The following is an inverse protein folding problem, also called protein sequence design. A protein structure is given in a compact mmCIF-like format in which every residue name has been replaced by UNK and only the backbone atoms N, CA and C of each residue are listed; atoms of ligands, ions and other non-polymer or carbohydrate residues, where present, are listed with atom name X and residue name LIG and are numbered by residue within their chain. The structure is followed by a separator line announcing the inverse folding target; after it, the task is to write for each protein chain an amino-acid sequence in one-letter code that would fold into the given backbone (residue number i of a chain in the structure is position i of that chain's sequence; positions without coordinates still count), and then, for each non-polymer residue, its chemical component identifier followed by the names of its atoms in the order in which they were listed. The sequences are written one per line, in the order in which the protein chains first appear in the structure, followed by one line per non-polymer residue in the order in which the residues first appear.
data_IF_438638456121
#
_entry.id   IF_438638456121
#
_cell.length_a   1.000
_cell.length_b   1.000
_cell.length_c   1.000
_cell.angle_alpha   90.00
_cell.angle_beta   90.00
_cell.angle_gamma   90.00
#
_symmetry.space_group_name_H-M   'P 1'
#
loop_
_entity.id
_entity.type
_entity.pdbx_description
1 polymer ?
#
# COMPACT_ATOMS: atom_id res chain seq x y z
N UNK A 1 -54.81 -80.27 22.42
CA UNK A 1 -53.77 -78.53 22.44
C UNK A 1 -53.22 -78.46 21.57
N UNK A 2 -54.14 -77.28 20.78
CA UNK A 2 -53.38 -76.51 19.56
C UNK A 2 -52.86 -75.26 19.88
N UNK A 3 -51.03 -75.46 19.88
CA UNK A 3 -50.36 -74.52 20.21
C UNK A 3 -50.23 -73.22 18.96
N UNK A 4 -50.75 -72.00 19.80
CA UNK A 4 -51.10 -71.26 18.08
C UNK A 4 -49.70 -70.75 17.18
N UNK A 5 -49.22 -71.37 16.72
CA UNK A 5 -48.22 -71.37 15.35
C UNK A 5 -47.95 -69.88 15.23
N UNK A 6 -49.22 -69.15 15.21
CA UNK A 6 -48.65 -67.72 14.86
C UNK A 6 -47.48 -66.66 15.59
N UNK A 7 -47.21 -66.94 17.00
CA UNK A 7 -46.50 -66.18 17.80
C UNK A 7 -45.12 -65.57 17.30
N UNK A 8 -44.87 -66.89 16.48
CA UNK A 8 -43.09 -67.06 16.59
C UNK A 8 -43.09 -66.56 15.07
N UNK A 9 -43.77 -66.01 13.98
CA UNK A 9 -43.65 -65.22 13.14
C UNK A 9 -43.94 -63.76 12.94
N UNK A 10 -44.52 -63.08 14.04
CA UNK A 10 -44.97 -61.96 14.99
C UNK A 10 -43.41 -61.65 15.19
N UNK A 11 -42.67 -62.19 15.62
CA UNK A 11 -41.58 -62.09 16.45
C UNK A 11 -40.43 -61.98 15.72
N UNK A 12 -40.45 -62.76 14.99
CA UNK A 12 -39.04 -62.52 13.51
C UNK A 12 -39.31 -61.57 12.72
N UNK A 13 -40.65 -60.94 12.66
CA UNK A 13 -40.82 -59.83 11.62
C UNK A 13 -40.17 -58.77 12.49
N UNK A 14 -40.60 -58.53 13.99
CA UNK A 14 -40.17 -57.08 14.59
C UNK A 14 -38.90 -57.55 14.97
N UNK A 15 -38.05 -58.75 14.84
CA UNK A 15 -36.04 -58.75 14.95
C UNK A 15 -36.25 -58.35 13.55
N UNK A 16 -36.80 -58.75 12.18
CA UNK A 16 -36.24 -58.16 10.78
C UNK A 16 -36.48 -56.18 11.09
N UNK A 17 -37.80 -55.93 11.52
CA UNK A 17 -37.43 -54.25 11.56
C UNK A 17 -36.37 -53.26 12.56
N UNK A 18 -36.55 -54.16 13.42
CA UNK A 18 -35.35 -53.97 14.80
C UNK A 18 -34.32 -53.85 14.18
N UNK A 19 -33.64 -54.76 13.40
CA UNK A 19 -32.27 -54.97 12.90
C UNK A 19 -32.36 -54.05 11.66
N UNK A 20 -33.48 -53.68 11.21
CA UNK A 20 -33.42 -53.15 9.70
C UNK A 20 -33.42 -51.09 10.20
N UNK A 21 -33.90 -51.20 11.55
CA UNK A 21 -33.81 -49.91 11.93
C UNK A 21 -32.51 -48.97 12.80
N UNK A 22 -31.97 -50.15 12.98
CA UNK A 22 -30.40 -50.33 13.54
C UNK A 22 -29.39 -49.97 12.58
N UNK A 23 -29.42 -51.06 11.50
CA UNK A 23 -29.00 -50.83 10.02
C UNK A 23 -28.75 -49.36 9.37
N UNK A 24 -29.94 -48.85 9.07
CA UNK A 24 -30.01 -47.45 8.76
C UNK A 24 -29.87 -46.20 9.60
N UNK A 25 -30.01 -46.81 11.27
CA UNK A 25 -29.33 -45.51 11.91
C UNK A 25 -27.65 -45.34 11.68
N UNK A 26 -27.23 -47.04 11.44
CA UNK A 26 -25.93 -46.97 11.75
C UNK A 26 -25.09 -46.57 10.54
N UNK A 27 -25.77 -46.40 9.38
CA UNK A 27 -25.86 -46.35 7.86
C UNK A 27 -25.67 -44.10 7.94
N UNK A 28 -26.95 -43.84 8.67
CA UNK A 28 -26.80 -42.71 8.85
C UNK A 28 -25.78 -42.00 9.70
N UNK A 29 -25.39 -42.21 10.91
CA UNK A 29 -24.32 -42.14 11.71
C UNK A 29 -22.93 -42.19 10.92
N UNK A 30 -22.42 -43.04 10.14
CA UNK A 30 -21.33 -43.04 9.19
C UNK A 30 -21.31 -42.05 8.25
N UNK A 31 -22.29 -41.92 7.39
CA UNK A 31 -22.69 -40.69 6.56
C UNK A 31 -22.74 -39.70 7.29
N UNK A 32 -23.06 -38.95 8.34
CA UNK A 32 -22.57 -37.88 8.60
C UNK A 32 -21.57 -37.62 9.36
N UNK A 33 -20.75 -38.38 9.93
CA UNK A 33 -19.50 -38.66 10.29
C UNK A 33 -18.26 -38.38 8.63
N UNK A 34 -18.48 -39.23 7.86
CA UNK A 34 -17.84 -38.75 7.31
C UNK A 34 -17.77 -37.81 6.35
N UNK A 35 -19.66 -36.95 6.18
CA UNK A 35 -19.75 -35.74 5.11
C UNK A 35 -18.89 -35.12 6.18
N UNK A 36 -18.81 -34.48 7.70
CA UNK A 36 -19.06 -33.72 8.72
C UNK A 36 -17.48 -33.65 8.68
N UNK A 37 -16.66 -34.56 8.62
CA UNK A 37 -14.75 -34.69 8.51
C UNK A 37 -14.48 -34.11 7.43
N UNK A 38 -15.42 -34.63 6.07
CA UNK A 38 -14.39 -33.98 4.77
C UNK A 38 -15.09 -32.42 5.11
N UNK A 39 -16.21 -32.00 5.35
CA UNK A 39 -16.07 -30.34 5.21
C UNK A 39 -15.13 -30.07 6.46
N UNK A 40 -14.86 -30.01 7.33
CA UNK A 40 -13.63 -29.66 8.22
C UNK A 40 -12.49 -29.94 8.01
N UNK A 41 -12.48 -31.01 7.24
CA UNK A 41 -10.79 -31.11 6.49
C UNK A 41 -10.80 -30.39 5.27
N UNK A 42 -11.88 -29.82 4.56
CA UNK A 42 -11.69 -29.05 3.53
C UNK A 42 -11.66 -27.21 4.10
N UNK A 43 -12.57 -27.24 5.03
CA UNK A 43 -12.02 -25.58 5.93
C UNK A 43 -10.63 -25.65 6.30
N UNK A 44 -10.51 -26.37 6.82
CA UNK A 44 -9.19 -26.05 7.72
C UNK A 44 -8.07 -26.01 6.37
N UNK A 45 -8.43 -27.02 5.64
CA UNK A 45 -6.92 -26.67 4.20
C UNK A 45 -7.37 -25.40 3.65
N UNK A 46 -8.77 -25.03 3.71
CA UNK A 46 -8.37 -23.91 2.94
C UNK A 46 -7.93 -22.61 4.12
N UNK A 47 -8.52 -22.56 5.44
CA UNK A 47 -7.83 -21.46 6.35
C UNK A 47 -5.92 -21.99 5.98
N UNK A 48 -5.99 -23.02 6.25
CA UNK A 48 -4.39 -22.86 6.25
C UNK A 48 -3.66 -22.13 5.21
N UNK A 49 -4.37 -22.30 4.05
CA UNK A 49 -4.36 -21.52 2.57
C UNK A 49 -4.29 -20.69 2.81
N UNK A 50 -5.59 -19.70 2.96
CA UNK A 50 -4.90 -18.51 3.03
C UNK A 50 -4.46 -17.82 4.28
N UNK A 51 -3.63 -18.28 5.21
CA UNK A 51 -2.86 -17.94 5.89
C UNK A 51 -1.53 -17.73 5.61
N UNK A 52 -0.99 -18.89 4.49
CA UNK A 52 -0.20 -18.95 3.86
C UNK A 52 0.35 -18.04 2.57
N UNK A 53 -1.00 -17.97 2.06
CA UNK A 53 -0.96 -16.54 0.75
C UNK A 53 -0.89 -15.56 1.62
N UNK A 54 -1.38 -15.30 2.51
CA UNK A 54 -1.41 -13.73 3.47
C UNK A 54 0.45 -13.32 3.83
N UNK A 55 0.65 -14.87 4.63
CA UNK A 55 2.14 -14.79 4.45
C UNK A 55 3.36 -14.27 3.35
N UNK A 56 2.74 -15.06 2.28
CA UNK A 56 3.46 -15.02 1.02
C UNK A 56 3.42 -13.65 0.45
N UNK A 57 1.91 -12.76 0.49
CA UNK A 57 1.69 -11.34 -0.19
C UNK A 57 2.48 -10.66 1.12
N UNK A 58 2.67 -11.13 2.44
CA UNK A 58 3.07 -9.49 3.48
C UNK A 58 4.93 -9.70 3.10
N UNK A 59 5.66 -11.13 3.09
CA UNK A 59 6.57 -11.42 2.57
C UNK A 59 6.99 -10.57 0.85
N UNK A 60 6.11 -10.62 0.07
CA UNK A 60 6.65 -10.30 -1.32
C UNK A 60 6.68 -8.75 -1.33
N UNK A 61 5.10 -8.03 -0.27
CA UNK A 61 5.49 -6.56 -0.91
C UNK A 61 6.85 -6.28 0.51
N UNK A 62 6.78 -6.66 0.95
CA UNK A 62 8.56 -6.44 1.91
C UNK A 62 9.60 -6.46 0.96
N UNK A 63 9.75 -7.52 0.01
CA UNK A 63 10.59 -7.51 -1.16
C UNK A 63 10.21 -6.11 -1.59
N UNK A 64 9.74 -5.61 -2.47
CA UNK A 64 9.17 -4.81 -3.38
C UNK A 64 9.65 -3.85 -2.36
N UNK A 65 9.26 -3.34 -1.43
CA UNK A 65 9.50 -1.86 -0.38
C UNK A 65 10.98 -2.09 -0.29
N UNK A 66 11.57 -3.06 0.04
CA UNK A 66 13.33 -3.16 0.31
C UNK A 66 14.01 -2.94 -1.15
N UNK A 67 13.10 -3.62 -2.89
CA UNK A 67 13.98 -3.00 -3.75
C UNK A 67 13.35 -1.67 -4.12
N UNK A 68 12.62 -0.95 -3.85
CA UNK A 68 12.17 0.52 -3.61
C UNK A 68 13.23 0.70 -3.25
N UNK A 69 13.46 0.78 -1.86
CA UNK A 69 14.25 1.28 -0.73
C UNK A 69 15.89 1.48 -1.38
N UNK A 70 16.23 0.13 -1.81
CA UNK A 70 17.36 0.01 -2.67
C UNK A 70 17.96 0.96 -3.48
N UNK A 71 16.52 1.03 -4.86
CA UNK A 71 16.67 2.26 -5.95
C UNK A 71 16.48 3.46 -5.52
N UNK A 72 15.97 3.89 -4.57
CA UNK A 72 15.51 5.32 -4.24
C UNK A 72 17.13 5.96 -3.82
N UNK A 73 17.89 4.53 -2.60
CA UNK A 73 19.36 5.12 -2.33
C UNK A 73 20.29 4.97 -3.40
N UNK A 74 20.17 4.45 -4.44
CA UNK A 74 21.19 4.29 -5.77
C UNK A 74 21.19 5.62 -5.72
N UNK A 75 19.77 6.45 -6.40
CA UNK A 75 19.64 7.69 -6.80
C UNK A 75 20.19 8.53 -5.72
N UNK A 76 20.25 8.31 -4.72
CA UNK A 76 20.89 9.59 -3.79
C UNK A 76 22.62 9.59 -3.58
N UNK A 77 22.99 7.76 -3.73
CA UNK A 77 24.15 8.02 -4.09
C UNK A 77 25.06 8.83 -5.29
N UNK A 78 24.34 9.07 -6.04
CA UNK A 78 25.15 10.02 -7.19
C UNK A 78 25.11 10.92 -7.54
N UNK A 79 24.56 11.86 -6.41
CA UNK A 79 24.22 12.96 -6.28
C UNK A 79 25.44 13.52 -4.95
N UNK A 80 26.24 12.36 -4.26
CA UNK A 80 26.92 12.54 -3.29
C UNK A 80 28.59 12.43 -4.20
N UNK A 81 28.61 11.61 -5.18
CA UNK A 81 29.89 11.65 -5.87
C UNK A 81 30.42 12.77 -6.91
N UNK A 82 29.15 13.44 -7.39
CA UNK A 82 29.17 14.50 -8.42
C UNK A 82 29.74 16.15 -7.80
N UNK A 83 29.36 15.80 -6.56
CA UNK A 83 30.06 17.29 -5.59
C UNK A 83 31.48 16.99 -5.22
N UNK A 84 31.53 15.60 -4.93
CA UNK A 84 33.07 15.24 -4.62
C UNK A 84 34.37 15.68 -5.28
N UNK A 85 33.57 15.29 -7.04
CA UNK A 85 34.68 15.43 -8.34
C UNK A 85 35.01 17.01 -8.66
N UNK A 86 33.34 17.67 -8.33
CA UNK A 86 33.48 19.00 -8.69
C UNK A 86 34.90 20.12 -7.80
N UNK A 87 35.01 19.57 -6.68
CA UNK A 87 35.70 20.55 -5.80
C UNK A 87 37.11 19.88 -5.71
N UNK A 88 37.25 18.88 -7.00
CA UNK A 88 39.17 18.30 -6.79
C UNK A 88 40.02 18.83 -8.13
N UNK A 89 38.92 19.39 -9.24
CA UNK A 89 39.16 19.88 -10.49
C UNK A 89 39.64 21.16 -10.40
N UNK A 90 39.86 22.06 -9.43
CA UNK A 90 40.26 23.37 -9.40
C UNK A 90 41.42 23.90 -8.92
N UNK A 91 42.39 22.85 -8.92
CA UNK A 91 43.68 23.30 -7.98
C UNK A 91 45.03 22.56 -9.18
N UNK A 92 45.09 22.06 -10.38
CA UNK A 92 46.38 21.58 -11.20
C UNK A 92 46.91 22.14 -12.14
N UNK A 93 47.80 22.66 -12.72
CA UNK A 93 48.69 22.21 -13.52
C UNK A 93 48.98 23.19 -14.70
N UNK A 94 49.44 24.37 -14.58
CA UNK A 94 49.66 25.17 -15.63
C UNK A 94 50.86 24.52 -16.59
N UNK A 95 50.74 23.88 -17.47
CA UNK A 95 51.86 23.60 -18.63
C UNK A 95 51.30 23.97 -20.05
N UNK A 96 52.06 24.99 -20.56
CA UNK A 96 52.24 25.82 -21.77
C UNK A 96 52.47 24.71 -22.96
N UNK A 97 52.09 24.40 -23.91
CA UNK A 97 52.33 24.22 -25.10
C UNK A 97 52.34 22.97 -25.75
N UNK A 98 51.26 22.53 -27.11
CA UNK A 98 51.31 21.54 -27.79
C UNK A 98 49.62 21.89 -28.50
N UNK A 99 50.32 22.44 -29.99
CA UNK A 99 49.19 22.11 -30.82
C UNK A 99 49.05 21.28 -31.65
N UNK A 100 48.21 20.81 -31.70
CA UNK A 100 48.00 19.16 -33.04
C UNK A 100 46.44 19.24 -32.84
N UNK A 101 45.66 19.49 -33.68
CA UNK A 101 44.74 18.85 -34.45
C UNK A 101 44.06 17.46 -34.54
N UNK A 102 42.49 18.03 -34.40
CA UNK A 102 41.38 16.98 -35.07
C UNK A 102 41.30 15.89 -34.45
N UNK A 103 39.53 16.11 -34.21
CA UNK A 103 38.82 14.80 -33.91
C UNK A 103 37.29 15.76 -33.14
N UNK A 104 36.63 16.02 -33.91
CA UNK A 104 35.40 16.72 -32.97
C UNK A 104 34.66 15.38 -32.71
N UNK A 105 35.15 14.96 -31.16
CA UNK A 105 33.88 14.44 -30.70
C UNK A 105 33.40 15.34 -30.02
N UNK A 106 31.70 15.62 -30.41
CA UNK A 106 31.21 16.53 -29.14
C UNK A 106 30.91 15.12 -27.82
N UNK A 107 31.70 15.91 -26.98
CA UNK A 107 31.59 15.33 -25.37
C UNK A 107 30.13 16.04 -25.34
N UNK A 108 29.08 15.41 -25.30
CA UNK A 108 27.60 15.29 -25.42
C UNK A 108 27.86 15.77 -23.31
N UNK A 109 27.58 17.01 -23.43
CA UNK A 109 27.37 17.37 -22.24
C UNK A 109 26.51 16.42 -21.49
N UNK A 110 27.34 15.78 -20.22
CA UNK A 110 26.59 15.02 -19.18
C UNK A 110 25.46 15.52 -19.14
N UNK A 111 24.45 15.09 -19.42
CA UNK A 111 23.21 15.59 -18.66
C UNK A 111 23.29 15.31 -17.42
N UNK A 112 23.48 15.79 -16.51
CA UNK A 112 23.02 15.95 -15.20
C UNK A 112 21.60 14.57 -15.28
N UNK A 113 22.22 13.03 -14.55
CA UNK A 113 21.28 12.25 -14.79
C UNK A 113 20.43 12.45 -14.02
N UNK A 114 19.41 13.58 -14.27
CA UNK A 114 18.43 14.01 -12.97
C UNK A 114 18.20 12.58 -12.14
N UNK A 115 18.38 12.64 -11.09
CA UNK A 115 17.69 11.76 -10.33
C UNK A 115 15.97 11.35 -10.29
N UNK A 116 15.50 11.23 -11.08
CA UNK A 116 14.23 11.61 -11.68
C UNK A 116 13.77 9.89 -12.08
N UNK A 117 12.60 9.87 -11.27
CA UNK A 117 11.46 8.69 -11.50
C UNK A 117 11.32 8.06 -12.59
N UNK A 118 11.75 7.19 -13.28
CA UNK A 118 11.13 6.93 -15.10
C UNK A 118 10.72 5.60 -14.71
N UNK A 119 9.52 5.01 -16.22
CA UNK A 119 8.72 4.37 -15.78
C UNK A 119 10.02 3.29 -16.85
N UNK A 120 11.03 3.42 -17.57
CA UNK A 120 12.31 2.84 -17.64
C UNK A 120 13.05 1.81 -16.62
N UNK A 121 12.65 2.63 -15.35
CA UNK A 121 13.24 2.04 -13.94
C UNK A 121 12.75 0.34 -13.78
N UNK A 122 13.97 -0.40 -12.76
CA UNK A 122 13.62 -1.67 -12.12
C UNK A 122 12.57 -1.37 -11.73
N UNK A 123 11.69 -0.54 -10.67
CA UNK A 123 10.35 -0.57 -10.12
C UNK A 123 9.16 -0.33 -10.80
N UNK A 124 9.27 0.10 -11.98
CA UNK A 124 8.26 0.24 -12.78
C UNK A 124 7.96 -1.26 -13.70
N UNK A 125 8.78 -1.90 -13.52
CA UNK A 125 8.80 -3.50 -14.62
C UNK A 125 8.13 -4.62 -13.25
N UNK A 126 6.86 -5.42 -14.00
CA UNK A 126 5.89 -6.31 -13.48
C UNK A 126 7.00 -7.44 -13.08
N UNK A 127 7.54 -7.34 -11.60
CA UNK A 127 8.02 -8.48 -10.94
C UNK A 127 7.45 -9.91 -10.53
N UNK A 128 7.90 -11.27 -9.99
CA UNK A 128 7.04 -12.15 -10.30
C UNK A 128 8.00 -13.31 -9.09
N UNK A 129 7.60 -13.14 -8.11
CA UNK A 129 8.29 -13.84 -6.44
C UNK A 129 7.61 -14.58 -6.26
N UNK A 130 8.29 -16.16 -6.28
CA UNK A 130 8.10 -17.53 -5.60
C UNK A 130 8.21 -17.50 -4.46
N UNK A 131 7.00 -18.02 -3.60
CA UNK A 131 7.02 -18.01 -2.53
C UNK A 131 6.42 -20.15 -2.32
N UNK A 132 7.35 -20.28 -2.20
CA UNK A 132 7.42 -22.03 -2.22
C UNK A 132 6.43 -22.54 -3.03
N UNK A 133 5.05 -22.58 -2.92
CA UNK A 133 4.29 -22.94 -4.55
C UNK A 133 3.19 -21.88 -5.12
N UNK A 134 3.50 -20.48 -4.32
CA UNK A 134 2.84 -19.48 -4.24
C UNK A 134 3.19 -18.17 -5.53
N UNK A 135 3.09 -18.15 -7.07
CA UNK A 135 3.49 -17.57 -7.62
C UNK A 135 2.85 -16.36 -7.23
N UNK A 136 3.50 -14.87 -7.21
CA UNK A 136 2.59 -13.56 -6.65
C UNK A 136 3.59 -12.51 -8.07
N UNK A 137 2.35 -12.37 -8.54
CA UNK A 137 2.84 -10.58 -9.32
C UNK A 137 2.57 -9.44 -8.73
N UNK A 138 3.80 -8.90 -9.06
CA UNK A 138 3.42 -7.61 -8.47
C UNK A 138 3.63 -6.58 -9.71
N UNK A 139 2.74 -5.21 -9.29
CA UNK A 139 2.89 -4.41 -10.24
C UNK A 139 3.25 -2.73 -8.92
N UNK A 140 4.15 -1.96 -9.23
CA UNK A 140 4.25 -0.57 -8.80
C UNK A 140 3.50 0.29 -9.33
N UNK A 141 2.85 1.25 -9.11
CA UNK A 141 2.33 2.56 -9.71
C UNK A 141 2.62 3.74 -9.24
N UNK A 142 3.58 4.82 -9.39
CA UNK A 142 3.92 6.10 -8.86
C UNK A 142 2.42 6.93 -9.04
N UNK A 143 1.82 7.14 -8.18
CA UNK A 143 1.21 7.93 -7.46
C UNK A 143 0.54 9.39 -7.66
N UNK A 144 2.36 9.87 -7.87
CA UNK A 144 2.41 11.19 -7.79
C UNK A 144 2.30 11.48 -9.77
N UNK A 145 2.71 10.51 -10.50
CA UNK A 145 2.28 10.59 -12.29
C UNK A 145 0.85 10.82 -12.10
N UNK A 146 -0.35 10.49 -11.41
CA UNK A 146 -2.01 10.91 -11.19
C UNK A 146 -2.16 12.69 -10.60
N UNK A 147 -3.45 13.10 -11.26
CA UNK A 147 -3.48 13.89 -10.87
C UNK A 147 -4.54 14.10 -9.45
N UNK A 148 -3.58 14.69 -8.44
CA UNK A 148 -4.22 15.06 -6.97
C UNK A 148 -5.33 15.22 -6.98
N UNK A 149 -6.33 15.16 -6.23
CA UNK A 149 -7.51 15.82 -5.84
C UNK A 149 -7.73 17.17 -5.17
N UNK A 150 -6.73 16.40 -4.33
CA UNK A 150 -6.56 17.59 -2.92
C UNK A 150 -6.26 18.54 -3.38
N UNK A 151 -5.53 19.15 -4.18
CA UNK A 151 -5.18 20.21 -5.19
C UNK A 151 -6.01 21.26 -5.46
N UNK A 152 -7.56 20.64 -5.67
CA UNK A 152 -8.47 21.53 -5.70
C UNK A 152 -8.65 22.24 -4.43
N UNK A 153 -8.57 21.94 -2.89
CA UNK A 153 -8.30 22.65 -2.03
C UNK A 153 -7.11 23.10 -1.94
N UNK A 154 -6.41 23.90 -2.29
CA UNK A 154 -5.37 24.53 -2.20
C UNK A 154 -5.65 26.04 -1.55
N UNK A 155 -4.67 26.49 -0.37
CA UNK A 155 -5.07 27.73 0.04
C UNK A 155 -5.07 28.80 -0.93
N UNK A 156 -3.94 28.95 -2.05
CA UNK A 156 -3.97 29.81 -3.14
C UNK A 156 -5.52 29.65 -3.80
N UNK A 157 -5.95 30.71 -3.98
CA UNK A 157 -7.20 31.05 -4.99
C UNK A 157 -6.96 30.42 -6.70
N UNK A 158 -5.73 31.03 -6.97
CA UNK A 158 -5.55 30.90 -8.39
C UNK A 158 -4.73 29.38 -8.72
N UNK A 159 -3.67 28.82 -7.78
CA UNK A 159 -3.93 27.15 -8.11
C UNK A 159 -4.86 26.41 -7.80
N UNK A 160 -5.93 26.75 -6.56
CA UNK A 160 -7.08 26.11 -6.71
C UNK A 160 -7.97 26.22 -7.91
N UNK A 161 -8.36 27.43 -8.18
CA UNK A 161 -8.97 27.60 -9.96
C UNK A 161 -8.30 26.42 -10.91
N UNK A 162 -6.98 26.59 -11.31
CA UNK A 162 -6.37 26.03 -11.85
C UNK A 162 -6.61 24.39 -12.06
N UNK A 163 -6.66 23.87 -10.43
CA UNK A 163 -6.69 22.87 -10.50
C UNK A 163 -7.93 22.16 -10.76
N UNK A 164 -9.12 22.98 -10.55
CA UNK A 164 -10.37 22.39 -10.97
C UNK A 164 -10.61 22.63 -12.70
N UNK A 165 -9.96 23.25 -13.16
CA UNK A 165 -10.12 23.64 -14.78
C UNK A 165 -9.60 22.60 -15.13
N UNK A 166 -8.20 21.88 -14.79
CA UNK A 166 -7.52 20.99 -15.02
C UNK A 166 -8.50 19.78 -14.87
N UNK A 167 -9.01 19.29 -13.50
CA UNK A 167 -9.83 18.33 -13.09
C UNK A 167 -10.69 18.08 -14.41
N UNK A 168 -11.87 19.06 -14.37
CA UNK A 168 -13.02 19.02 -15.60
C UNK A 168 -12.45 18.63 -16.86
N UNK A 169 -11.10 19.35 -17.33
CA UNK A 169 -10.06 19.21 -18.48
C UNK A 169 -9.79 17.72 -18.99
N UNK A 170 -9.54 17.04 -17.48
CA UNK A 170 -8.93 15.32 -17.49
C UNK A 170 -10.07 14.50 -17.76
N UNK A 171 -11.58 15.16 -17.26
CA UNK A 171 -12.31 14.32 -16.89
C UNK A 171 -13.31 14.02 -18.52
N UNK A 172 -13.29 15.38 -19.30
CA UNK A 172 -14.01 15.58 -20.35
C UNK A 172 -12.93 14.84 -21.58
N UNK A 173 -11.42 14.34 -21.32
CA UNK A 173 -10.59 13.75 -22.31
C UNK A 173 -10.38 12.35 -21.95
N UNK A 174 -10.89 12.23 -20.39
CA UNK A 174 -10.85 10.26 -20.01
C UNK A 174 -11.06 9.29 -21.01
N UNK A 175 -12.03 9.64 -21.35
CA UNK A 175 -13.18 8.65 -22.68
C UNK A 175 -13.35 8.93 -23.75
N UNK A 176 -12.82 10.14 -24.56
CA UNK A 176 -12.52 10.24 -25.76
C UNK A 176 -12.38 9.48 -26.70
N UNK A 177 -13.29 9.18 -27.41
CA UNK A 177 -13.46 8.52 -28.55
C UNK A 177 -14.21 7.06 -28.36
N UNK A 178 -14.68 6.31 -26.63
CA UNK A 178 -15.74 5.53 -26.43
C UNK A 178 -17.01 6.35 -26.64
N UNK A 179 -18.19 5.44 -26.16
CA UNK A 179 -19.52 5.51 -26.60
C UNK A 179 -19.76 6.43 -25.00
N UNK A 180 -19.27 6.10 -24.05
CA UNK A 180 -19.75 7.00 -22.77
C UNK A 180 -18.69 7.91 -22.34
N UNK A 181 -18.23 8.68 -23.17
CA UNK A 181 -17.64 9.65 -23.33
C UNK A 181 -18.37 10.92 -22.78
N UNK A 182 -17.42 11.70 -21.91
CA UNK A 182 -17.96 12.71 -20.92
C UNK A 182 -17.59 14.10 -21.45
N UNK A 183 -18.91 14.23 -21.46
CA UNK A 183 -19.23 16.45 -22.42
C UNK A 183 -18.32 17.16 -21.49
N UNK A 184 -17.77 18.38 -22.02
CA UNK A 184 -17.25 19.81 -20.98
C UNK A 184 -18.50 19.56 -19.87
N UNK A 185 -19.87 20.00 -20.39
CA UNK A 185 -20.73 19.84 -19.45
C UNK A 185 -20.59 18.89 -17.91
N UNK A 186 -21.00 17.74 -18.40
CA UNK A 186 -20.56 16.67 -17.40
C UNK A 186 -19.62 16.23 -16.40
N UNK A 187 -18.54 16.62 -17.27
CA UNK A 187 -17.03 16.71 -16.61
C UNK A 187 -17.55 17.89 -15.62
N UNK A 188 -17.86 18.92 -16.01
CA UNK A 188 -18.15 19.98 -14.86
C UNK A 188 -18.90 20.05 -13.75
N UNK A 189 -19.97 18.99 -14.14
CA UNK A 189 -20.41 18.79 -12.85
C UNK A 189 -20.25 17.93 -12.06
N UNK A 190 -19.35 16.51 -12.60
CA UNK A 190 -18.87 15.43 -11.97
C UNK A 190 -17.66 16.61 -11.15
N UNK A 191 -16.92 17.20 -11.79
CA UNK A 191 -16.31 18.15 -11.15
C UNK A 191 -16.99 19.09 -9.87
N UNK A 192 -17.84 19.33 -9.63
CA UNK A 192 -18.16 20.31 -8.92
C UNK A 192 -19.34 19.21 -8.23
N UNK A 193 -19.26 17.95 -8.50
CA UNK A 193 -20.01 17.59 -6.96
C UNK A 193 -18.76 16.72 -6.05
N UNK A 194 -17.48 16.53 -7.04
CA UNK A 194 -15.98 16.31 -6.27
C UNK A 194 -15.86 17.52 -5.20
N UNK A 195 -15.32 18.16 -5.73
CA UNK A 195 -15.56 20.07 -4.78
C UNK A 195 -16.50 19.88 -3.94
N UNK A 196 -17.63 19.51 -3.65
CA UNK A 196 -18.40 19.69 -3.02
C UNK A 196 -18.32 18.53 -2.14
N UNK A 197 -18.16 17.26 -2.11
CA UNK A 197 -17.77 16.51 -1.35
C UNK A 197 -16.47 16.77 -0.69
N UNK A 198 -15.46 17.27 -1.44
CA UNK A 198 -14.20 17.52 -0.76
C UNK A 198 -13.79 18.12 0.28
N UNK A 199 -14.99 19.75 0.27
CA UNK A 199 -15.47 21.12 0.77
C UNK A 199 -16.02 20.65 2.38
N UNK A 200 -16.62 19.01 2.51
CA UNK A 200 -17.13 18.73 3.07
C UNK A 200 -18.93 18.94 3.70
N UNK A 201 -19.44 19.80 1.90
CA UNK A 201 -20.96 20.32 1.80
C UNK A 201 -21.75 19.48 1.88
N UNK A 202 -21.72 18.35 1.61
CA UNK A 202 -22.63 17.34 0.79
C UNK A 202 -22.26 16.01 1.91
N UNK A 203 -21.34 15.68 3.08
CA UNK A 203 -21.19 14.81 3.92
C UNK A 203 -21.54 15.09 4.86
N UNK A 204 -22.51 14.11 5.16
CA UNK A 204 -23.76 14.17 6.75
C UNK A 204 -22.94 13.57 7.31
N UNK A 205 -23.15 14.01 8.52
CA UNK A 205 -22.50 13.73 9.78
C UNK A 205 -22.47 12.20 10.30
N UNK A 206 -23.55 11.69 9.57
CA UNK A 206 -23.39 10.31 9.33
C UNK A 206 -22.42 9.70 8.83
N UNK A 207 -21.15 9.83 7.90
CA UNK A 207 -20.49 9.43 7.33
C UNK A 207 -19.49 9.66 8.19
N UNK A 208 -18.80 8.00 8.19
CA UNK A 208 -17.44 8.49 9.19
C UNK A 208 -16.27 9.01 8.79
N UNK A 209 -15.26 10.05 9.44
CA UNK A 209 -14.54 10.61 9.63
C UNK A 209 -13.88 9.25 9.81
N UNK A 210 -12.12 9.29 8.84
CA UNK A 210 -11.22 8.55 9.42
C UNK A 210 -10.63 9.31 10.42
N UNK A 211 -10.29 8.58 11.49
CA UNK A 211 -8.95 9.07 12.38
C UNK A 211 -8.14 10.04 11.92
N UNK A 212 -7.67 10.94 12.25
CA UNK A 212 -6.34 11.09 11.38
C UNK A 212 -5.41 11.86 12.38
N UNK A 213 -4.57 12.04 12.08
CA UNK A 213 -2.90 11.82 13.58
C UNK A 213 -3.10 14.05 13.47
N UNK A 214 -3.31 14.84 12.22
CA UNK A 214 -3.08 16.10 12.10
C UNK A 214 -4.30 16.49 11.98
N UNK A 215 -5.76 16.09 12.47
CA UNK A 215 -7.07 16.85 12.32
C UNK A 215 -7.35 17.77 13.39
N UNK A 216 -7.58 19.33 13.03
CA UNK A 216 -7.86 20.35 13.60
C UNK A 216 -9.13 19.98 14.33
N UNK A 217 -9.09 20.57 15.14
CA UNK A 217 -10.75 20.59 15.11
C UNK A 217 -11.60 21.63 14.37
N UNK A 218 -10.63 22.70 13.83
CA UNK A 218 -11.29 23.65 13.20
C UNK A 218 -11.58 23.65 11.88
N UNK A 219 -10.97 22.69 10.89
CA UNK A 219 -10.60 22.80 10.14
C UNK A 219 -12.06 22.00 9.13
N UNK A 220 -12.97 22.92 7.99
CA UNK A 220 -13.79 22.70 7.38
C UNK A 220 -13.67 21.90 6.40
N UNK A 221 -12.59 21.44 5.84
CA UNK A 221 -12.62 20.50 4.59
C UNK A 221 -12.44 19.09 5.26
N UNK A 222 -13.16 18.47 4.27
CA UNK A 222 -13.07 16.80 4.50
C UNK A 222 -12.50 16.41 3.01
N UNK A 223 -11.01 15.71 4.13
CA UNK A 223 -10.43 14.69 3.42
C UNK A 223 -10.66 12.83 2.89
N UNK A 224 -10.52 12.72 1.75
CA UNK A 224 -11.46 11.14 1.68
C UNK A 224 -10.31 10.42 2.29
N UNK A 225 -10.48 9.13 2.89
CA UNK A 225 -9.65 7.94 3.00
C UNK A 225 -9.07 7.56 2.00
N UNK A 226 -9.94 7.02 1.17
CA UNK A 226 -9.48 6.75 -0.21
C UNK A 226 -10.13 7.17 -1.44
N UNK A 227 -9.63 7.02 -2.55
CA UNK A 227 -10.30 7.39 -3.85
C UNK A 227 -11.46 6.76 -4.41
N UNK A 228 -11.86 5.34 -3.79
CA UNK A 228 -12.89 5.24 -3.95
C UNK A 228 -14.03 5.45 -3.05
N UNK A 229 -14.21 6.44 -2.57
CA UNK A 229 -15.13 7.49 -1.62
C UNK A 229 -15.86 8.18 -2.41
N UNK A 230 -14.91 8.41 -3.64
CA UNK A 230 -16.23 9.16 -5.26
C UNK A 230 -16.90 8.31 -5.64
N UNK A 231 -17.30 6.66 -5.61
CA UNK A 231 -18.01 6.21 -6.01
C UNK A 231 -19.68 6.25 -4.85
N UNK A 232 -19.64 7.47 -3.85
CA UNK A 232 -20.67 7.88 -3.07
C UNK A 232 -21.36 8.63 -3.87
N UNK A 233 -20.51 9.57 -4.60
CA UNK A 233 -21.16 10.24 -5.50
C UNK A 233 -22.37 9.84 -7.09
N UNK A 234 -23.28 10.32 -7.06
CA UNK A 234 -24.63 9.79 -7.63
C UNK A 234 -24.15 9.62 -9.26
N UNK A 235 -22.90 10.69 -9.41
CA UNK A 235 -22.71 10.76 -11.11
C UNK A 235 -21.50 9.32 -10.99
N UNK A 236 -20.70 9.27 -9.94
CA UNK A 236 -19.99 8.30 -10.39
C UNK A 236 -20.26 6.35 -10.25
N UNK A 237 -20.55 5.85 -11.19
CA UNK A 237 -20.78 4.75 -11.12
C UNK A 237 -19.44 4.20 -11.42
N UNK A 238 -19.20 2.65 -11.08
CA UNK A 238 -18.72 1.72 -10.93
C UNK A 238 -17.65 1.31 -12.37
N UNK A 239 -18.74 1.69 -13.81
CA UNK A 239 -18.39 1.97 -14.95
C UNK A 239 -17.12 2.69 -15.29
N UNK A 240 -17.39 4.13 -14.86
CA UNK A 240 -16.71 5.23 -15.06
C UNK A 240 -15.39 5.80 -13.96
N UNK A 241 -15.66 4.86 -12.91
CA UNK A 241 -14.88 4.44 -11.84
C UNK A 241 -13.27 3.68 -11.94
N UNK A 242 -13.48 2.36 -12.21
CA UNK A 242 -12.54 1.27 -12.48
C UNK A 242 -12.32 1.23 -14.27
N UNK A 243 -11.00 0.69 -14.65
CA UNK A 243 -10.88 0.70 -16.16
C UNK A 243 -11.75 -0.11 -16.36
N UNK A 244 -12.34 -0.37 -17.88
CA UNK A 244 -12.90 -1.22 -18.60
C UNK A 244 -12.13 -1.53 -19.84
N UNK A 245 -12.49 -2.97 -19.79
CA UNK A 245 -11.53 -3.59 -21.22
C UNK A 245 -13.16 -3.30 -21.94
N UNK A 246 -12.92 -3.25 -23.24
CA UNK A 246 -14.08 -3.24 -24.53
C UNK A 246 -14.19 -4.22 -25.22
N UNK A 247 -15.23 -4.94 -26.02
CA UNK A 247 -15.51 -5.80 -26.69
C UNK A 247 -14.05 -5.72 -28.03
N UNK A 248 -13.55 -4.61 -28.40
CA UNK A 248 -12.52 -4.57 -29.22
C UNK A 248 -11.21 -4.59 -28.99
N UNK A 249 -10.77 -4.86 -27.38
CA UNK A 249 -10.02 -5.08 -27.03
C UNK A 249 -8.73 -3.57 -26.20
N UNK A 250 -9.69 -2.51 -26.38
CA UNK A 250 -9.72 -1.27 -26.21
C UNK A 250 -9.74 -1.45 -24.90
N UNK A 251 -8.88 -0.51 -24.09
CA UNK A 251 -8.82 0.02 -22.47
C UNK A 251 -9.58 1.26 -22.70
N UNK A 252 -10.68 1.71 -21.57
CA UNK A 252 -11.16 2.94 -21.12
C UNK A 252 -10.53 2.80 -19.84
N UNK A 253 -9.94 3.80 -19.98
CA UNK A 253 -9.86 4.12 -18.24
C UNK A 253 -10.79 4.89 -17.37
N UNK A 254 -10.80 3.96 -16.54
CA UNK A 254 -11.52 4.96 -14.68
C UNK A 254 -10.23 5.68 -14.17
N UNK A 255 -11.78 6.59 -13.63
CA UNK A 255 -11.04 7.65 -12.73
C UNK A 255 -10.22 6.83 -11.36
N UNK A 256 -9.82 5.58 -11.42
CA UNK A 256 -8.89 5.33 -10.74
C UNK A 256 -7.54 5.34 -11.18
N UNK A 257 -7.41 5.58 -12.42
CA UNK A 257 -5.97 5.38 -13.27
C UNK A 257 -5.43 6.98 -13.20
N UNK A 258 -6.23 7.79 -13.42
CA UNK A 258 -5.64 8.95 -13.54
C UNK A 258 -5.49 9.82 -12.76
N UNK A 259 -6.46 9.26 -11.07
CA UNK A 259 -6.96 10.19 -10.23
C UNK A 259 -6.29 10.01 -8.66
N UNK A 260 -5.58 10.65 -8.31
CA UNK A 260 -5.24 10.08 -6.81
C UNK A 260 -5.72 10.89 -5.11
N UNK A 261 -5.76 10.22 -4.39
CA UNK A 261 -5.80 11.59 -2.89
C UNK A 261 -4.87 11.00 -2.24
N UNK A 262 -3.84 11.41 -2.52
CA UNK A 262 -2.46 10.96 -1.74
C UNK A 262 -2.31 12.58 -0.81
N UNK A 263 -1.59 12.44 0.37
CA UNK A 263 -1.01 13.34 1.22
C UNK A 263 0.70 12.76 1.17
N UNK A 264 1.59 13.49 0.19
CA UNK A 264 2.58 13.35 0.65
C UNK A 264 3.01 13.17 2.51
N UNK A 265 3.57 12.57 3.12
CA UNK A 265 4.13 12.67 4.29
C UNK A 265 5.36 13.57 4.28
N UNK A 266 4.92 14.48 4.77
CA UNK A 266 6.29 15.66 5.26
C UNK A 266 6.64 15.26 5.92
N UNK A 267 8.13 14.48 5.81
CA UNK A 267 8.96 14.04 6.51
C UNK A 267 9.89 15.01 7.13
N UNK A 268 9.43 16.01 8.20
CA UNK A 268 10.47 16.94 8.03
C UNK A 268 11.45 16.71 8.17
N UNK A 269 12.33 17.47 7.29
CA UNK A 269 13.42 17.01 7.42
C UNK A 269 14.69 16.79 8.79
N UNK A 270 15.29 15.86 9.03
CA UNK A 270 15.71 15.78 10.61
C UNK A 270 16.52 17.62 10.39
N UNK A 271 16.43 17.66 11.65
CA UNK A 271 16.59 18.77 12.02
C UNK A 271 18.20 18.99 11.53
N UNK A 272 18.64 19.61 10.77
CA UNK A 272 20.17 20.04 10.87
C UNK A 272 20.67 20.52 11.81
N UNK A 273 20.20 20.10 12.90
CA UNK A 273 21.59 20.47 14.37
C UNK A 273 22.59 21.11 14.07
N UNK A 274 22.88 22.34 13.52
CA UNK A 274 24.32 23.08 12.78
C UNK A 274 25.25 22.42 13.93
N UNK A 275 25.74 21.25 13.95
CA UNK A 275 27.13 20.90 13.99
C UNK A 275 27.98 21.47 13.06
N UNK A 276 27.99 22.96 12.23
CA UNK A 276 29.24 23.67 12.07
C UNK A 276 30.44 22.81 12.97
N UNK A 277 31.35 22.24 12.27
CA UNK A 277 32.58 21.91 12.29
C UNK A 277 33.54 22.97 13.09
N UNK A 278 32.88 23.70 14.45
CA UNK A 278 33.73 23.99 15.10
C UNK A 278 35.30 23.77 15.13
N UNK A 279 36.12 24.73 14.32
CA UNK A 279 37.20 24.63 14.87
C UNK A 279 38.26 24.97 16.26
N UNK A 280 38.74 24.02 17.04
CA UNK A 280 38.82 23.41 18.38
C UNK A 280 40.24 24.56 17.87
N UNK A 281 40.51 25.74 18.14
CA UNK A 281 41.58 26.33 18.95
C UNK A 281 41.59 26.23 20.21
N UNK A 282 42.92 25.74 20.69
CA UNK A 282 43.62 25.35 21.62
C UNK A 282 43.88 26.63 22.13
N UNK A 283 43.25 26.74 23.90
CA UNK A 283 44.00 27.23 24.74
C UNK A 283 43.27 27.13 25.78
N UNK A 284 44.84 26.12 26.86
CA UNK A 284 43.72 25.48 28.53
C UNK A 284 43.90 26.39 29.19
N UNK A 285 43.57 26.09 30.05
CA UNK A 285 43.60 26.12 32.11
C UNK A 285 42.95 25.21 33.07
N UNK A 286 43.24 24.51 33.49
CA UNK A 286 43.32 24.16 35.03
C UNK A 286 42.17 22.71 34.59
N UNK A 287 42.46 21.63 35.35
CA UNK A 287 43.47 20.97 36.77
C UNK A 287 42.52 20.51 37.73
N UNK A 288 42.99 19.24 37.82
CA UNK A 288 42.81 18.41 38.90
C UNK A 288 41.08 17.97 39.48
N UNK A 289 40.82 16.91 39.75
CA UNK A 289 41.12 15.21 40.11
C UNK A 289 40.00 14.66 40.56
N UNK A 290 40.54 13.26 40.48
CA UNK A 290 39.81 12.31 41.17
C UNK A 290 38.18 12.03 41.02
N UNK A 291 37.41 11.01 40.67
CA UNK A 291 38.12 8.96 40.47
C UNK A 291 37.43 8.43 40.93
N UNK A 292 37.93 7.61 39.97
CA UNK A 292 37.30 5.78 40.33
C UNK A 292 35.75 5.33 40.44
N UNK A 293 35.30 4.92 39.18
CA UNK A 293 35.38 3.77 38.82
C UNK A 293 34.64 2.22 40.01
N UNK A 294 33.84 1.59 39.52
CA UNK A 294 32.71 1.07 39.06
C UNK A 294 32.14 -0.29 40.00
N UNK A 295 30.99 -1.15 40.03
CA UNK A 295 30.39 -2.42 39.68
C UNK A 295 29.94 -2.48 40.62
N UNK A 296 28.74 -3.07 40.79
CA UNK A 296 27.98 -4.42 39.99
C UNK A 296 26.90 -4.95 41.42
N UNK A 297 26.24 -5.44 40.69
CA UNK A 297 25.32 -6.65 41.16
C UNK A 297 24.34 -6.81 41.90
N UNK A 298 23.27 -7.23 42.16
CA UNK A 298 22.54 -8.68 42.74
C UNK A 298 21.43 -8.81 42.30
N UNK A 299 21.52 -10.01 41.00
CA UNK A 299 20.06 -10.68 40.99
C UNK A 299 19.81 -11.58 42.19
N UNK A 300 19.05 -12.07 41.67
CA UNK A 300 17.72 -13.27 42.67
C UNK A 300 16.90 -12.65 43.69
N UNK A 301 15.52 -12.64 43.58
CA UNK A 301 14.82 -13.86 42.88
C UNK A 301 13.79 -14.36 44.57
N UNK A 302 12.73 -15.04 44.07
CA UNK A 302 12.04 -15.87 44.99
C UNK A 302 10.48 -15.41 45.25
N UNK A 303 9.84 -15.40 44.34
CA UNK A 303 8.04 -15.68 44.26
C UNK A 303 7.66 -17.01 45.47
N UNK A 304 6.87 -17.36 46.41
CA UNK A 304 5.53 -17.13 45.89
C UNK A 304 4.26 -17.31 46.86
N UNK A 305 3.51 -16.99 46.41
CA UNK A 305 2.08 -16.86 47.32
C UNK A 305 1.41 -16.80 48.73
N UNK A 306 0.09 -15.95 48.33
CA UNK A 306 -1.01 -16.34 49.30
C UNK A 306 -2.34 -16.12 48.56
N UNK A 307 -3.19 -16.86 49.09
CA UNK A 307 -4.59 -16.77 48.85
C UNK A 307 -4.95 -16.14 50.17
N UNK A 308 -6.14 -15.34 49.72
CA UNK A 308 -7.41 -15.16 51.49
C UNK A 308 -7.58 -13.81 50.52
N UNK A 309 -8.83 -13.86 50.44
CA UNK A 309 -10.17 -13.70 50.90
C UNK A 309 -10.98 -12.97 51.01
N UNK A 310 -12.04 -12.20 50.23
CA UNK A 310 -12.90 -11.36 50.61
C UNK A 310 -14.10 -11.62 49.52
#
# INVERSE_FOLDING_TARGET
MKTPAGASAGRRGVVLILTLFVILITYALVAQLTLGTSVVAQTTRNAALRLRMRAACTSAAQQVLDALADDAQAAGAGASAAAAEATAEGLGGLDPGAAGTGGGEEAGAGAEAEDADSFEDSWARPMRIMMGEIEIQTFVQDENSKFNLLSMLDEDEDRRRQARDRCAAILDRLRTGFDDDLDDLEAAQIRDDIVAWLEGRDRDQEYPRPPRFSNPEDQDWSFPYALEELLVLERIDEELFYDQVRPDDKYAPGLESVFTVWTSIDLEPPETGGLAPEEEAATGAGGEAAGQDPLAAAAAGGDPLAEAGA
#
